data_IF_257525427748
#
_entry.id   IF_257525427748
#
_cell.length_a   1.000
_cell.length_b   1.000
_cell.length_c   1.000
_cell.angle_alpha   90.00
_cell.angle_beta   90.00
_cell.angle_gamma   90.00
#
_symmetry.space_group_name_H-M   'P 1'
#
loop_
_entity.id
_entity.type
_entity.pdbx_description
1 polymer ?
#
# COMPACT_ATOMS: atom_id res chain seq x y z
N UNK A 1 29.76 6.79 -47.33
CA UNK A 1 29.95 8.05 -46.67
C UNK A 1 28.58 8.02 -45.72
N UNK A 2 28.32 7.79 -44.15
CA UNK A 2 27.41 8.76 -43.44
C UNK A 2 28.10 8.06 -42.34
N UNK A 3 28.65 10.00 -41.37
CA UNK A 3 28.92 9.79 -40.45
C UNK A 3 27.44 10.22 -39.59
N UNK A 4 28.00 9.06 -38.09
CA UNK A 4 26.80 9.03 -37.19
C UNK A 4 28.04 10.18 -36.14
N UNK A 5 27.44 11.23 -35.78
CA UNK A 5 27.87 12.05 -34.44
C UNK A 5 27.48 11.40 -33.20
N UNK A 6 28.36 10.80 -32.45
CA UNK A 6 28.13 10.20 -30.68
C UNK A 6 28.14 11.50 -30.34
N UNK A 7 26.81 12.03 -29.48
CA UNK A 7 27.05 13.67 -28.27
C UNK A 7 27.61 12.76 -26.62
N UNK A 8 28.79 12.64 -26.42
CA UNK A 8 28.80 12.50 -25.49
C UNK A 8 28.88 13.57 -24.17
N UNK A 9 27.90 13.41 -23.89
CA UNK A 9 28.20 14.49 -22.17
C UNK A 9 28.75 13.64 -21.06
N UNK A 10 30.04 14.22 -20.99
CA UNK A 10 30.73 14.07 -19.52
C UNK A 10 30.38 14.75 -18.81
N UNK A 11 29.86 14.24 -17.40
CA UNK A 11 30.09 15.74 -16.32
C UNK A 11 30.67 15.28 -15.21
N UNK A 12 32.11 15.76 -15.31
CA UNK A 12 33.09 15.50 -14.30
C UNK A 12 32.61 16.59 -13.12
N UNK A 13 32.15 15.87 -11.97
CA UNK A 13 31.80 16.93 -10.42
C UNK A 13 33.60 16.48 -9.77
N UNK A 14 34.32 17.05 -9.71
CA UNK A 14 35.70 17.15 -9.13
C UNK A 14 35.18 17.47 -7.64
N UNK A 15 35.03 17.16 -6.68
CA UNK A 15 34.71 17.54 -5.56
C UNK A 15 35.85 17.13 -4.47
N UNK A 16 36.48 18.35 -4.47
CA UNK A 16 37.99 18.70 -3.07
C UNK A 16 37.01 19.28 -1.77
N UNK A 17 37.51 18.29 -0.86
CA UNK A 17 37.72 18.36 0.16
C UNK A 17 37.84 19.61 1.16
N UNK A 18 37.34 19.81 2.49
CA UNK A 18 37.14 20.15 3.56
C UNK A 18 36.19 19.98 4.63
N UNK A 19 36.66 19.53 5.54
CA UNK A 19 36.11 19.13 7.20
C UNK A 19 35.34 20.42 7.42
N UNK A 20 33.71 19.45 7.88
CA UNK A 20 33.37 20.70 9.16
C UNK A 20 31.77 20.96 9.03
N UNK A 21 31.16 20.19 9.79
CA UNK A 21 29.48 20.12 9.76
C UNK A 21 28.45 20.89 8.81
N UNK A 22 28.04 20.08 7.88
CA UNK A 22 26.50 20.62 7.37
C UNK A 22 25.94 19.20 5.93
N UNK A 23 26.03 18.25 5.92
CA UNK A 23 25.21 17.68 5.02
C UNK A 23 23.79 17.07 5.38
N UNK A 24 22.85 17.91 5.39
CA UNK A 24 21.90 17.19 5.34
C UNK A 24 20.83 18.88 4.85
N UNK A 25 21.61 19.07 3.69
CA UNK A 25 21.31 20.13 2.71
C UNK A 25 21.35 19.76 1.18
N UNK A 26 20.19 19.20 0.73
CA UNK A 26 20.15 18.01 -0.76
C UNK A 26 19.07 17.32 -0.82
N UNK A 27 18.09 16.92 0.34
CA UNK A 27 16.97 16.38 0.38
C UNK A 27 16.27 17.15 -0.96
N UNK A 28 15.71 16.37 -1.89
CA UNK A 28 14.83 17.23 -3.13
C UNK A 28 13.73 17.57 -2.34
N UNK A 29 12.97 18.57 -2.77
CA UNK A 29 12.05 18.66 -2.17
C UNK A 29 10.66 18.18 -2.53
N UNK A 30 10.95 17.00 -2.90
CA UNK A 30 9.31 16.23 -2.52
C UNK A 30 9.84 14.92 -1.82
N UNK A 31 11.07 15.16 -1.09
CA UNK A 31 11.13 14.36 0.36
C UNK A 31 11.14 15.40 1.19
N UNK A 32 11.14 16.66 0.89
CA UNK A 32 11.06 18.00 2.28
C UNK A 32 9.38 17.54 2.58
N UNK A 33 9.33 17.11 3.87
CA UNK A 33 8.17 16.44 4.90
C UNK A 33 7.55 18.15 4.71
N UNK A 34 6.46 17.77 3.80
CA UNK A 34 5.73 19.47 3.33
C UNK A 34 5.30 19.61 4.93
N UNK A 35 6.20 20.54 5.50
CA UNK A 35 5.45 21.39 6.64
C UNK A 35 4.24 22.54 6.09
N UNK A 36 2.86 21.90 6.31
CA UNK A 36 2.02 22.43 5.75
C UNK A 36 2.09 23.72 5.44
N UNK A 37 1.94 24.68 4.29
CA UNK A 37 2.11 25.92 3.48
C UNK A 37 1.23 26.70 4.46
N UNK A 38 1.21 27.53 5.61
CA UNK A 38 0.24 28.45 6.37
C UNK A 38 -0.41 29.56 4.78
N UNK A 39 -1.38 28.89 4.06
CA UNK A 39 -2.14 29.68 2.94
C UNK A 39 -3.00 30.35 4.15
N UNK A 40 -3.02 31.65 3.87
CA UNK A 40 -3.48 32.89 4.58
C UNK A 40 -5.00 33.18 4.47
N UNK A 41 -5.94 32.78 5.35
CA UNK A 41 -7.26 33.21 5.73
C UNK A 41 -8.41 32.71 5.05
N UNK A 42 -8.46 31.38 4.49
CA UNK A 42 -9.64 30.94 4.12
C UNK A 42 -10.40 30.24 5.43
N UNK A 43 -11.86 30.08 5.63
CA UNK A 43 -12.40 29.62 6.42
C UNK A 43 -12.27 28.34 6.70
N UNK A 44 -11.79 27.61 7.86
CA UNK A 44 -11.89 26.18 8.44
C UNK A 44 -12.54 25.30 7.66
N UNK A 45 -11.63 24.62 6.53
CA UNK A 45 -12.36 23.94 5.83
C UNK A 45 -12.67 22.36 7.06
N UNK A 46 -14.05 22.41 6.32
CA UNK A 46 -14.90 21.27 6.61
C UNK A 46 -14.70 20.17 6.46
N UNK A 47 -14.05 18.95 7.72
CA UNK A 47 -13.94 17.38 7.09
C UNK A 47 -15.43 17.45 6.88
N UNK A 48 -14.94 16.59 5.24
CA UNK A 48 -16.20 15.84 5.03
C UNK A 48 -16.11 14.56 5.09
N UNK A 49 -15.51 13.44 6.15
CA UNK A 49 -15.43 12.54 6.72
C UNK A 49 -16.15 11.68 5.55
N UNK A 50 -15.34 10.74 4.51
CA UNK A 50 -16.13 9.47 3.84
C UNK A 50 -15.99 8.22 4.52
N UNK A 51 -16.70 8.31 4.66
CA UNK A 51 -17.77 7.18 5.62
C UNK A 51 -17.76 5.31 4.78
N UNK A 52 -17.02 4.40 5.57
CA UNK A 52 -17.16 3.25 4.70
C UNK A 52 -18.85 3.05 4.82
N UNK A 53 -19.37 2.85 3.39
CA UNK A 53 -20.45 2.50 3.37
C UNK A 53 -21.09 1.37 4.20
N UNK A 54 -22.44 1.75 4.72
CA UNK A 54 -22.78 1.05 5.53
C UNK A 54 -23.56 -0.51 4.91
N UNK A 55 -22.93 -1.62 5.77
CA UNK A 55 -24.32 -2.65 5.30
C UNK A 55 -25.49 -2.68 4.62
N UNK A 56 -25.78 -3.24 3.73
CA UNK A 56 -27.49 -3.07 3.29
C UNK A 56 -28.52 -3.97 4.33
N UNK A 57 -30.16 -3.42 4.56
CA UNK A 57 -30.77 -3.79 4.82
C UNK A 57 -31.60 -4.57 4.61
N UNK A 58 -31.33 -5.03 3.42
CA UNK A 58 -31.70 -6.36 2.75
C UNK A 58 -31.31 -8.07 3.65
N UNK A 59 -32.04 -8.74 3.86
CA UNK A 59 -31.76 -9.56 4.37
C UNK A 59 -31.31 -11.25 3.05
N UNK A 60 -30.55 -12.01 3.61
CA UNK A 60 -30.36 -13.46 3.08
C UNK A 60 -29.93 -13.12 1.14
N UNK A 61 -29.40 -11.85 1.19
CA UNK A 61 -29.26 -11.40 -0.46
C UNK A 61 -28.42 -12.80 -1.38
N UNK A 62 -27.68 -13.59 -0.84
CA UNK A 62 -26.75 -14.80 -0.80
C UNK A 62 -27.13 -15.28 -2.10
N UNK A 63 -26.51 -15.23 -3.00
CA UNK A 63 -26.08 -15.96 -4.74
C UNK A 63 -25.48 -17.00 -4.80
N UNK A 64 -25.67 -17.24 -5.92
CA UNK A 64 -24.41 -18.31 -6.30
C UNK A 64 -23.27 -17.83 -7.10
N UNK A 65 -23.19 -16.67 -7.17
CA UNK A 65 -22.39 -15.50 -8.56
C UNK A 65 -20.84 -15.74 -7.41
N UNK A 66 -20.04 -15.60 -8.34
CA UNK A 66 -18.64 -15.94 -7.73
C UNK A 66 -17.63 -14.97 -9.36
N UNK A 67 -16.44 -14.56 -8.85
CA UNK A 67 -15.42 -13.70 -9.59
C UNK A 67 -14.49 -13.76 -9.09
N UNK A 68 -13.39 -13.14 -9.96
CA UNK A 68 -11.85 -13.02 -9.21
C UNK A 68 -11.36 -11.88 -9.98
N UNK A 69 -10.54 -11.32 -9.31
CA UNK A 69 -10.11 -10.12 -10.23
C UNK A 69 -9.02 -9.49 -9.60
N UNK A 70 -7.86 -9.45 -10.43
CA UNK A 70 -6.54 -9.01 -10.35
C UNK A 70 -6.25 -7.70 -10.58
N UNK A 71 -5.86 -7.17 -9.22
CA UNK A 71 -5.29 -5.37 -9.26
C UNK A 71 -4.62 -5.11 -10.78
N UNK A 72 -4.85 -4.06 -11.00
CA UNK A 72 -4.37 -3.80 -12.53
C UNK A 72 -3.77 -2.38 -12.39
N UNK A 73 -4.13 -1.25 -11.64
CA UNK A 73 -3.70 0.12 -11.25
C UNK A 73 -3.52 0.29 -9.95
N UNK A 74 -2.76 0.50 -9.21
CA UNK A 74 -2.52 1.11 -7.94
C UNK A 74 -1.85 2.34 -8.12
N UNK A 75 -2.27 3.09 -7.08
CA UNK A 75 -1.92 4.16 -6.70
C UNK A 75 -1.74 4.53 -5.32
N UNK A 76 -0.84 4.92 -4.62
CA UNK A 76 -0.49 5.05 -3.12
C UNK A 76 0.11 6.67 -3.11
N UNK A 77 -0.19 7.13 -4.00
CA UNK A 77 0.72 8.80 -3.43
C UNK A 77 -0.46 9.69 -3.59
N UNK A 78 -0.18 10.79 -3.45
CA UNK A 78 -0.80 12.31 -3.45
C UNK A 78 -1.26 12.36 -5.07
N UNK A 79 -2.92 12.65 -5.23
CA UNK A 79 -3.56 12.57 -5.91
C UNK A 79 -3.85 14.50 -6.64
N UNK A 80 -4.21 14.24 -7.76
CA UNK A 80 -4.97 15.88 -7.93
C UNK A 80 -5.42 16.26 -6.87
N UNK A 81 -5.17 17.75 -6.71
CA UNK A 81 -5.66 18.61 -5.49
C UNK A 81 -5.43 17.73 -3.81
N UNK A 82 -3.99 17.32 -3.64
CA UNK A 82 -3.54 16.86 -2.53
C UNK A 82 -4.50 15.53 -2.02
N UNK A 83 -5.55 14.74 -2.59
CA UNK A 83 -6.41 14.04 -2.41
C UNK A 83 -5.10 12.63 -2.23
N UNK A 84 -5.88 12.01 -0.87
CA UNK A 84 -5.00 11.00 -0.46
C UNK A 84 -5.67 9.77 -0.98
N UNK A 85 -4.79 8.71 -1.28
CA UNK A 85 -5.31 7.43 -1.42
C UNK A 85 -6.48 6.71 0.03
N UNK A 86 -7.18 5.61 -0.20
CA UNK A 86 -7.21 5.08 0.89
C UNK A 86 -8.47 5.48 1.12
N UNK A 87 -8.73 5.27 2.58
CA UNK A 87 -9.77 5.39 3.19
C UNK A 87 -9.67 6.40 4.82
N UNK A 88 -11.01 6.67 5.04
CA UNK A 88 -10.35 7.30 6.66
C UNK A 88 -10.54 6.28 7.52
N UNK A 89 -9.68 5.96 8.33
CA UNK A 89 -9.36 4.92 9.11
C UNK A 89 -9.90 5.01 10.62
N UNK A 90 -10.04 6.27 11.49
CA UNK A 90 -10.27 6.33 12.58
C UNK A 90 -11.45 7.30 12.75
N UNK A 91 -11.87 7.40 12.02
CA UNK A 91 -13.50 8.55 12.00
C UNK A 91 -12.74 9.88 12.23
N UNK A 92 -11.58 10.40 12.32
CA UNK A 92 -11.25 12.14 12.28
C UNK A 92 -10.57 12.43 10.85
N UNK A 93 -10.17 13.95 11.08
CA UNK A 93 -9.57 14.14 10.14
C UNK A 93 -8.18 15.35 10.79
N UNK A 94 -7.20 14.82 10.85
CA UNK A 94 -5.77 15.29 11.51
C UNK A 94 -5.71 16.58 10.71
N UNK A 95 -4.94 17.38 11.38
CA UNK A 95 -4.69 18.50 11.07
C UNK A 95 -6.04 19.74 10.77
N UNK A 96 -7.14 19.23 11.52
CA UNK A 96 -8.25 20.23 11.24
C UNK A 96 -8.40 20.25 13.19
N UNK A 97 -10.23 20.66 13.11
CA UNK A 97 -10.58 20.96 14.49
C UNK A 97 -10.64 18.91 15.49
N UNK A 98 -10.60 18.37 14.86
CA UNK A 98 -10.51 16.94 15.42
C UNK A 98 -9.34 16.45 15.99
N UNK A 99 -8.21 16.96 15.18
CA UNK A 99 -6.68 16.80 15.74
C UNK A 99 -6.36 15.55 15.57
N UNK A 100 -4.86 14.78 15.79
CA UNK A 100 -5.28 13.68 15.78
C UNK A 100 -5.32 12.52 16.58
N UNK A 101 -5.77 11.86 16.26
CA UNK A 101 -6.58 10.59 17.67
C UNK A 101 -5.65 9.81 18.42
N UNK A 102 -4.04 10.22 18.37
CA UNK A 102 -2.99 9.66 18.81
C UNK A 102 -1.94 10.82 19.24
N UNK A 103 -1.29 10.57 20.42
CA UNK A 103 0.01 11.15 20.72
C UNK A 103 0.54 10.69 19.47
N UNK A 104 2.27 12.25 19.30
CA UNK A 104 2.58 12.05 18.25
C UNK A 104 4.27 11.24 19.25
N UNK A 105 4.79 10.25 18.34
CA UNK A 105 5.78 9.25 18.28
C UNK A 105 7.24 10.19 18.35
N UNK A 106 7.30 11.62 17.96
CA UNK A 106 8.12 12.92 18.29
C UNK A 106 7.47 13.62 18.62
N UNK A 107 7.75 13.78 19.62
CA UNK A 107 7.16 14.56 20.76
C UNK A 107 7.42 16.74 20.19
N UNK A 108 8.64 16.81 19.87
CA UNK A 108 9.01 17.96 18.88
C UNK A 108 8.12 18.19 17.78
N UNK A 109 7.19 17.00 17.41
CA UNK A 109 6.57 17.48 15.84
C UNK A 109 4.81 16.98 16.16
N UNK A 110 4.61 18.15 16.66
CA UNK A 110 2.79 19.20 17.58
C UNK A 110 2.14 18.09 15.91
N UNK A 111 2.60 18.64 14.28
CA UNK A 111 1.66 18.35 13.36
C UNK A 111 1.65 17.22 12.98
N UNK A 112 2.53 16.47 12.48
CA UNK A 112 2.37 15.28 11.75
C UNK A 112 2.00 14.83 10.76
N UNK A 113 1.22 13.90 10.01
CA UNK A 113 0.67 13.82 8.99
C UNK A 113 -0.54 13.74 9.03
N UNK A 114 -0.99 14.99 7.60
CA UNK A 114 -2.21 15.44 7.80
C UNK A 114 -3.15 14.87 6.56
N UNK A 115 -4.69 14.47 7.42
CA UNK A 115 -5.79 13.94 6.51
C UNK A 115 -5.43 14.82 5.32
N UNK A 116 -6.62 14.63 4.25
CA UNK A 116 -6.97 14.97 3.16
C UNK A 116 -8.32 15.54 3.90
N UNK A 117 -9.22 16.51 2.80
CA UNK A 117 -10.14 17.65 3.41
C UNK A 117 -11.42 15.91 3.75
N UNK A 118 -11.33 15.13 2.76
CA UNK A 118 -12.30 13.75 3.20
C UNK A 118 -12.03 13.16 4.50
N UNK A 119 -10.63 13.30 4.98
CA UNK A 119 -10.16 12.44 6.25
C UNK A 119 -9.77 11.04 5.75
N UNK A 120 -9.08 10.92 4.62
CA UNK A 120 -8.37 10.29 3.99
C UNK A 120 -7.36 9.78 4.92
N UNK A 121 -6.80 8.79 5.70
CA UNK A 121 -5.57 8.60 6.25
C UNK A 121 -4.59 7.63 5.11
N UNK A 122 -3.44 8.21 4.81
CA UNK A 122 -2.49 7.56 4.30
C UNK A 122 -1.04 8.07 4.13
N UNK A 123 -0.44 8.65 5.61
CA UNK A 123 1.08 9.05 6.13
C UNK A 123 2.21 7.39 5.47
N UNK A 124 1.69 6.67 5.06
CA UNK A 124 2.22 5.09 4.60
C UNK A 124 3.17 5.83 3.18
N UNK A 125 2.52 6.65 2.43
CA UNK A 125 3.26 7.57 1.14
C UNK A 125 4.82 7.95 1.64
N UNK A 126 4.67 8.59 2.85
CA UNK A 126 5.92 8.96 3.07
C UNK A 126 7.13 7.94 3.18
N UNK A 127 6.51 6.79 3.58
CA UNK A 127 7.42 5.12 3.49
C UNK A 127 7.92 4.71 2.13
N UNK A 128 6.62 5.03 1.31
CA UNK A 128 6.76 4.60 -0.82
C UNK A 128 7.63 5.73 -0.91
N UNK A 129 7.42 6.95 -0.59
CA UNK A 129 8.27 7.72 -1.34
C UNK A 129 9.89 7.76 -1.12
N UNK A 130 10.42 7.41 0.11
CA UNK A 130 11.37 7.55 0.71
C UNK A 130 12.15 5.77 0.02
N UNK A 131 11.31 5.15 -0.31
CA UNK A 131 11.39 3.80 -0.88
C UNK A 131 11.43 4.01 -2.59
N UNK A 132 10.80 4.61 -3.11
CA UNK A 132 11.32 5.03 -4.81
C UNK A 132 12.34 5.75 -4.68
N UNK A 133 12.49 6.59 -4.23
CA UNK A 133 13.87 7.40 -3.78
C UNK A 133 14.89 6.34 -3.70
N UNK A 134 15.19 5.49 -2.82
CA UNK A 134 15.93 4.21 -2.93
C UNK A 134 16.16 3.53 -4.21
N UNK A 135 15.00 3.35 -4.75
CA UNK A 135 15.23 2.40 -5.96
C UNK A 135 15.22 3.38 -7.07
N UNK A 136 15.51 4.64 -7.01
CA UNK A 136 15.93 5.53 -8.14
C UNK A 136 14.82 5.55 -9.42
N UNK A 137 13.47 5.08 -8.75
CA UNK A 137 12.17 5.44 -9.63
C UNK A 137 11.68 6.49 -9.54
N UNK A 138 10.86 6.81 -10.53
CA UNK A 138 9.90 8.83 -10.52
C UNK A 138 8.59 8.53 -9.02
N UNK A 139 8.06 6.89 -9.34
CA UNK A 139 6.90 6.93 -7.83
C UNK A 139 6.94 5.24 -7.43
N UNK A 140 6.72 5.06 -6.53
CA UNK A 140 6.47 3.56 -6.15
C UNK A 140 4.64 3.22 -6.84
N UNK A 141 4.42 4.05 -7.18
CA UNK A 141 2.93 4.03 -7.97
C UNK A 141 2.85 3.45 -9.02
N UNK A 142 4.40 4.37 -9.97
CA UNK A 142 4.36 4.06 -11.27
C UNK A 142 5.64 2.69 -11.49
N UNK A 143 6.01 2.50 -10.40
CA UNK A 143 7.14 1.44 -10.55
C UNK A 143 6.00 -0.26 -10.30
N UNK A 144 5.13 -0.24 -9.43
CA UNK A 144 4.57 -0.92 -8.98
C UNK A 144 3.28 -1.32 -10.20
N UNK A 145 2.73 -0.51 -10.96
CA UNK A 145 2.00 -0.55 -11.83
C UNK A 145 3.00 -1.11 -13.13
N UNK A 146 4.01 -0.59 -13.10
CA UNK A 146 5.07 -1.14 -13.95
C UNK A 146 5.06 -2.49 -14.28
N UNK A 147 5.07 -3.06 -12.63
CA UNK A 147 5.32 -4.97 -12.38
C UNK A 147 4.21 -5.58 -12.70
N UNK A 148 2.79 -4.84 -12.41
CA UNK A 148 1.61 -4.98 -12.63
C UNK A 148 1.09 -5.76 -14.15
N UNK A 149 1.49 -4.21 -14.91
CA UNK A 149 1.36 -4.46 -16.88
C UNK A 149 2.41 -5.56 -16.88
N UNK A 150 3.37 -5.76 -16.65
CA UNK A 150 4.42 -7.17 -16.65
C UNK A 150 4.11 -8.12 -16.71
N UNK A 151 3.15 -8.53 -15.78
CA UNK A 151 2.65 -9.16 -15.17
C UNK A 151 3.22 -10.26 -14.01
N UNK A 152 4.62 -9.56 -13.64
CA UNK A 152 5.17 -9.91 -12.46
C UNK A 152 4.76 -10.10 -11.00
N UNK A 153 3.69 -9.49 -10.85
CA UNK A 153 3.11 -8.98 -9.73
C UNK A 153 1.80 -9.00 -9.50
N UNK A 154 0.70 -9.39 -8.65
CA UNK A 154 -1.05 -8.71 -8.35
C UNK A 154 -1.23 -9.12 -7.16
N UNK A 155 -2.33 -8.53 -6.93
CA UNK A 155 -3.21 -9.71 -5.60
C UNK A 155 -4.64 -9.86 -6.35
N UNK A 156 -5.15 -10.73 -5.96
CA UNK A 156 -6.37 -11.26 -6.70
C UNK A 156 -7.16 -11.26 -5.45
N UNK A 157 -8.52 -10.88 -5.85
CA UNK A 157 -9.51 -10.88 -4.53
C UNK A 157 -10.98 -11.46 -5.34
N UNK A 158 -11.30 -12.61 -4.95
CA UNK A 158 -12.28 -13.56 -5.14
C UNK A 158 -13.18 -13.43 -4.35
N UNK A 159 -14.73 -12.67 -5.27
CA UNK A 159 -16.07 -12.87 -4.42
C UNK A 159 -16.59 -14.38 -4.49
N UNK A 160 -17.09 -14.36 -3.45
CA UNK A 160 -18.13 -15.91 -3.90
C UNK A 160 -19.53 -16.04 -3.29
N UNK A 161 -20.27 -15.96 -3.50
CA UNK A 161 -21.66 -16.37 -3.26
C UNK A 161 -22.25 -15.16 -3.10
N UNK A 162 -22.27 -13.98 -4.38
CA UNK A 162 -22.85 -12.85 -5.04
C UNK A 162 -24.03 -13.09 -5.69
N UNK A 163 -25.03 -12.15 -4.89
CA UNK A 163 -26.13 -12.19 -5.77
C UNK A 163 -26.30 -11.85 -7.14
N UNK A 164 -25.41 -10.98 -7.77
CA UNK A 164 -25.59 -9.83 -8.64
C UNK A 164 -25.78 -8.94 -8.72
N UNK A 165 -27.13 -8.70 -7.85
CA UNK A 165 -27.89 -7.02 -7.23
C UNK A 165 -26.55 -5.99 -7.06
N UNK A 166 -26.94 -4.97 -6.55
CA UNK A 166 -26.41 -4.06 -6.02
C UNK A 166 -26.67 -3.87 -4.75
N UNK A 167 -27.28 -4.30 -3.84
CA UNK A 167 -27.62 -5.01 -2.51
C UNK A 167 -27.36 -6.49 -2.09
N UNK A 168 -26.29 -6.60 -1.33
CA UNK A 168 -25.98 -8.05 -0.72
C UNK A 168 -25.61 -8.06 0.59
N UNK A 169 -26.47 -8.87 1.21
CA UNK A 169 -26.36 -8.32 2.78
C UNK A 169 -24.99 -9.81 3.40
N UNK A 170 -24.59 -10.33 2.59
CA UNK A 170 -23.33 -11.46 2.78
C UNK A 170 -22.74 -11.89 1.51
N UNK A 171 -21.52 -11.85 1.05
CA UNK A 171 -20.88 -12.76 0.06
C UNK A 171 -19.24 -12.88 1.15
N UNK A 172 -18.74 -13.95 0.31
CA UNK A 172 -17.60 -14.26 0.82
C UNK A 172 -16.47 -13.39 0.22
N UNK A 173 -15.37 -12.87 0.84
CA UNK A 173 -13.93 -12.53 0.17
C UNK A 173 -12.48 -13.11 0.15
N UNK A 174 -12.34 -13.51 -0.05
CA UNK A 174 -10.62 -14.49 -0.49
C UNK A 174 -9.72 -13.02 -1.08
N UNK A 175 -8.57 -13.31 0.13
CA UNK A 175 -7.51 -12.27 -0.36
C UNK A 175 -5.73 -13.19 -1.04
N UNK A 176 -5.72 -12.82 -2.26
CA UNK A 176 -4.49 -14.03 -2.39
C UNK A 176 -3.38 -12.96 -2.84
N UNK A 177 -1.64 -13.34 -2.68
CA UNK A 177 -0.92 -12.75 -3.25
C UNK A 177 -0.44 -13.24 -4.36
N UNK A 178 -0.12 -12.70 -5.44
CA UNK A 178 0.48 -13.73 -6.48
C UNK A 178 2.04 -13.52 -6.73
N UNK A 179 2.49 -14.49 -7.48
CA UNK A 179 3.70 -14.59 -8.14
C UNK A 179 4.17 -13.94 -9.32
N UNK A 180 2.49 -13.26 -10.09
CA UNK A 180 2.94 -13.00 -11.29
C UNK A 180 2.60 -13.76 -12.61
N UNK A 181 2.30 -13.70 -13.49
CA UNK A 181 2.23 -15.08 -14.92
C UNK A 181 3.51 -15.29 -15.77
N UNK A 182 3.80 -16.23 -16.36
CA UNK A 182 4.59 -16.36 -17.30
C UNK A 182 4.97 -15.41 -18.52
N UNK A 183 4.10 -14.39 -18.76
CA UNK A 183 3.91 -13.54 -19.71
C UNK A 183 2.59 -12.38 -19.58
N UNK A 184 3.23 -11.17 -20.05
CA UNK A 184 2.67 -10.25 -19.73
C UNK A 184 0.65 -10.24 -19.76
N UNK A 185 0.16 -10.13 -19.36
CA UNK A 185 -1.23 -9.77 -18.91
C UNK A 185 -1.74 -9.34 -20.38
N UNK A 186 -2.88 -10.70 -20.84
CA UNK A 186 -4.04 -9.67 -21.76
C UNK A 186 -5.18 -8.80 -21.43
N UNK A 187 -5.37 -8.97 -19.98
CA UNK A 187 -6.43 -8.21 -19.02
C UNK A 187 -7.88 -8.31 -20.26
N UNK A 188 -7.80 -10.03 -20.28
CA UNK A 188 -9.55 -10.08 -20.89
C UNK A 188 -10.23 -11.31 -20.21
N UNK A 189 -9.84 -11.43 -18.68
CA UNK A 189 -10.47 -12.64 -17.86
C UNK A 189 -9.98 -13.82 -17.83
N UNK A 190 -8.94 -13.79 -18.80
CA UNK A 190 -8.25 -15.76 -18.91
C UNK A 190 -7.26 -15.67 -18.52
N UNK A 191 -6.43 -14.60 -17.82
CA UNK A 191 -5.06 -14.52 -17.27
C UNK A 191 -5.23 -15.10 -15.94
N UNK A 192 -4.64 -16.26 -15.66
CA UNK A 192 -4.71 -17.15 -14.48
C UNK A 192 -3.10 -16.97 -13.70
N UNK A 193 -3.27 -16.53 -12.84
CA UNK A 193 -2.34 -15.49 -12.01
C UNK A 193 -1.89 -16.64 -10.80
N UNK A 194 -0.88 -16.85 -11.08
CA UNK A 194 -0.37 -17.97 -10.07
C UNK A 194 -0.40 -17.42 -7.97
N UNK A 195 -0.47 -18.14 -7.38
CA UNK A 195 -1.05 -18.17 -6.14
C UNK A 195 -0.11 -18.35 -5.17
N UNK A 196 0.44 -17.75 -4.38
CA UNK A 196 1.75 -17.81 -3.50
C UNK A 196 1.08 -18.59 -2.04
N UNK A 197 1.59 -19.62 -2.22
CA UNK A 197 1.22 -20.90 -1.19
C UNK A 197 0.92 -20.44 0.39
N UNK A 198 1.67 -19.46 0.75
CA UNK A 198 1.25 -18.72 1.95
C UNK A 198 0.06 -17.95 2.49
N UNK A 199 -0.95 -17.71 1.41
CA UNK A 199 -1.98 -17.39 0.89
C UNK A 199 -3.40 -18.02 1.36
N UNK A 200 -2.76 -19.67 1.01
CA UNK A 200 -3.59 -20.05 1.26
C UNK A 200 -3.88 -21.29 2.69
N UNK A 201 -5.03 -21.63 2.85
CA UNK A 201 -5.15 -22.35 4.41
C UNK A 201 -4.24 -24.10 4.44
N UNK A 202 -3.46 -24.18 5.38
CA UNK A 202 -2.43 -25.27 5.26
C UNK A 202 -2.57 -26.77 4.85
N UNK A 203 -4.13 -27.02 5.01
CA UNK A 203 -4.29 -28.19 4.32
C UNK A 203 -6.08 -28.54 4.29
N UNK A 204 -6.24 -28.84 2.80
CA UNK A 204 -5.45 -29.35 1.57
C UNK A 204 -5.05 -28.22 1.07
N UNK A 205 -3.56 -27.94 0.14
CA UNK A 205 -3.59 -26.84 -0.25
C UNK A 205 -4.86 -26.54 -1.30
N UNK A 206 -5.70 -25.75 -1.14
CA UNK A 206 -6.51 -25.50 -2.26
C UNK A 206 -6.42 -24.49 -2.78
N UNK A 207 -6.20 -23.74 -4.21
CA UNK A 207 -6.58 -22.61 -4.41
C UNK A 207 -7.52 -21.82 -4.50
N UNK A 208 -8.85 -22.77 -4.41
CA UNK A 208 -10.51 -21.94 -3.66
C UNK A 208 -10.10 -21.87 -2.16
N UNK A 209 -8.98 -22.29 -1.27
CA UNK A 209 -9.22 -22.39 0.27
C UNK A 209 -8.51 -20.88 0.63
N UNK A 210 -8.31 -19.63 0.64
CA UNK A 210 -7.65 -18.90 0.92
C UNK A 210 -7.46 -18.50 2.73
N UNK A 211 -6.41 -18.65 3.11
CA UNK A 211 -6.06 -17.94 4.12
C UNK A 211 -6.64 -16.77 5.05
N UNK A 212 -6.66 -15.85 3.61
CA UNK A 212 -7.46 -14.51 4.35
C UNK A 212 -8.60 -14.15 3.67
N UNK A 213 -9.61 -14.41 4.30
CA UNK A 213 -11.40 -14.51 4.19
C UNK A 213 -11.67 -13.38 5.11
N UNK A 214 -12.71 -12.60 4.19
CA UNK A 214 -13.82 -12.05 5.48
C UNK A 214 -15.25 -12.66 4.70
N UNK A 215 -16.10 -13.75 5.96
CA UNK A 215 -16.72 -14.14 5.03
C UNK A 215 -18.28 -13.03 5.60
N UNK A 216 -18.30 -12.14 5.79
CA UNK A 216 -18.95 -11.24 6.31
C UNK A 216 -19.39 -9.94 5.24
N UNK A 217 -17.96 -9.65 4.41
CA UNK A 217 -18.11 -8.92 3.25
C UNK A 217 -19.75 -8.66 2.97
N UNK A 218 -20.19 -7.56 2.22
CA UNK A 218 -21.36 -7.38 1.70
C UNK A 218 -21.11 -6.70 0.26
N UNK A 219 -22.25 -6.15 -0.31
CA UNK A 219 -22.62 -4.92 -1.70
C UNK A 219 -23.61 -4.10 -1.12
N UNK A 220 -23.28 -3.19 -1.41
CA UNK A 220 -24.21 -1.73 -1.14
C UNK A 220 -24.14 -0.99 -2.08
N UNK A 221 -25.21 -0.32 -2.17
CA UNK A 221 -25.18 0.03 -3.58
C UNK A 221 -24.33 -0.02 -4.83
N UNK A 222 -24.10 -1.48 -5.05
CA UNK A 222 -22.90 -2.05 -6.11
C UNK A 222 -21.38 -1.66 -5.72
N UNK A 223 -21.55 -1.29 -4.25
CA UNK A 223 -20.09 -1.24 -3.66
C UNK A 223 -19.51 -2.33 -2.96
N UNK A 224 -18.74 -3.52 -3.37
CA UNK A 224 -17.80 -4.19 -2.22
C UNK A 224 -17.36 -3.81 -1.25
N UNK A 225 -17.86 -4.21 -0.04
CA UNK A 225 -17.33 -4.08 0.86
C UNK A 225 -16.24 -5.40 1.88
N UNK A 226 -15.05 -4.82 1.98
CA UNK A 226 -14.77 -6.19 2.62
C UNK A 226 -13.77 -5.77 3.73
N UNK A 227 -13.47 -6.57 5.02
CA UNK A 227 -12.65 -6.61 6.35
C UNK A 227 -11.63 -7.41 6.60
N UNK A 228 -10.55 -6.92 6.37
CA UNK A 228 -9.30 -8.78 6.56
C UNK A 228 -8.99 -8.23 8.09
N UNK A 229 -8.65 -8.66 9.11
CA UNK A 229 -8.07 -8.46 10.45
C UNK A 229 -6.73 -8.09 10.16
N UNK A 230 -5.79 -9.48 9.34
CA UNK A 230 -4.76 -8.97 8.86
C UNK A 230 -4.62 -9.53 7.15
N UNK A 231 -3.84 -8.96 6.44
CA UNK A 231 -3.55 -9.33 5.42
C UNK A 231 -1.82 -8.95 5.59
N UNK A 232 -1.54 -9.69 4.31
CA UNK A 232 0.15 -9.27 3.70
C UNK A 232 -0.14 -8.75 2.38
N UNK A 233 0.64 -7.69 2.25
CA UNK A 233 0.89 -7.53 1.01
C UNK A 233 2.57 -7.74 0.54
N UNK A 234 2.37 -8.32 -0.56
CA UNK A 234 3.88 -8.86 -0.99
C UNK A 234 3.69 -8.79 -2.53
N UNK A 235 4.90 -7.68 -2.53
CA UNK A 235 5.47 -7.52 -3.99
C UNK A 235 7.34 -8.13 -4.37
N UNK A 236 6.85 -8.43 -5.58
CA UNK A 236 7.99 -9.20 -6.20
C UNK A 236 7.66 -8.91 -7.49
N UNK A 237 9.52 -8.39 -8.19
CA UNK A 237 9.12 -8.48 -10.03
C UNK A 237 9.73 -9.55 -10.69
N UNK A 238 8.89 -10.71 -9.18
CA UNK A 238 9.38 -12.20 -10.34
C UNK A 238 11.10 -12.67 -9.87
N UNK A 239 12.03 -11.60 -9.61
CA UNK A 239 13.49 -11.88 -10.16
C UNK A 239 13.89 -11.52 -8.49
N UNK A 240 14.14 -10.01 -8.29
CA UNK A 240 15.08 -9.27 -7.51
C UNK A 240 14.74 -8.50 -6.72
N UNK A 241 14.02 -7.51 -7.20
CA UNK A 241 12.89 -6.29 -6.26
C UNK A 241 12.02 -7.22 -5.65
N UNK A 242 11.83 -6.94 -4.08
CA UNK A 242 10.69 -7.34 -3.36
C UNK A 242 10.26 -6.36 -2.08
N UNK A 243 9.45 -6.81 -1.52
CA UNK A 243 9.17 -6.22 -0.06
C UNK A 243 7.44 -7.49 0.27
N UNK A 244 8.00 -6.72 1.49
CA UNK A 244 6.58 -7.85 2.72
C UNK A 244 5.91 -6.67 3.26
N UNK A 245 5.46 -6.34 3.29
CA UNK A 245 4.34 -5.36 4.40
C UNK A 245 3.11 -6.29 5.24
N UNK A 246 3.24 -6.38 6.38
CA UNK A 246 2.14 -6.96 7.09
C UNK A 246 0.79 -5.84 7.77
N UNK A 247 -0.28 -5.80 6.80
CA UNK A 247 -1.17 -4.99 7.10
C UNK A 247 -2.28 -5.67 8.12
N UNK A 248 -2.88 -4.67 9.40
CA UNK A 248 -3.50 -4.83 9.68
C UNK A 248 -4.83 -4.23 10.37
N UNK A 249 -6.18 -4.70 10.20
CA UNK A 249 -7.50 -3.78 10.32
C UNK A 249 -7.85 -3.38 8.87
N UNK A 250 -7.36 -4.19 7.65
CA UNK A 250 -7.46 -3.86 6.25
C UNK A 250 -9.26 -3.86 5.75
N UNK A 251 -9.22 -2.61 5.34
CA UNK A 251 -10.24 -2.71 4.77
C UNK A 251 -10.56 -2.02 3.00
N UNK A 252 -11.17 -2.95 2.23
CA UNK A 252 -11.30 -2.53 0.88
C UNK A 252 -13.15 -1.95 0.40
N UNK A 253 -12.67 -1.75 -0.56
CA UNK A 253 -14.27 -0.85 -0.53
C UNK A 253 -13.68 -0.40 -2.59
N UNK A 254 -14.91 -0.89 -3.33
CA UNK A 254 -14.40 -1.00 -4.60
C UNK A 254 -16.62 -0.86 -5.32
N UNK A 255 -16.49 -0.12 -6.41
CA UNK A 255 -17.57 -0.46 -7.20
C UNK A 255 -17.41 -1.99 -8.27
N UNK A 256 -18.54 -2.46 -8.20
CA UNK A 256 -18.96 -3.97 -8.54
C UNK A 256 -19.26 -3.02 -10.38
N UNK A 257 -18.77 -3.82 -11.32
CA UNK A 257 -19.14 -3.24 -12.44
C UNK A 257 -18.39 -4.39 -14.05
N UNK A 258 -19.08 -4.43 -14.68
CA UNK A 258 -19.14 -5.13 -15.75
C UNK A 258 -18.19 -5.00 -16.80
N UNK A 259 -17.43 -5.79 -17.48
CA UNK A 259 -16.92 -5.74 -18.94
C UNK A 259 -18.18 -5.44 -19.96
N UNK A 260 -18.22 -4.84 -21.21
CA UNK A 260 -18.67 -4.90 -22.50
C UNK A 260 -19.12 -6.65 -22.36
N UNK A 261 -17.86 -7.79 -22.02
CA UNK A 261 -18.09 -8.95 -22.34
C UNK A 261 -18.88 -9.92 -20.96
N UNK A 262 -19.43 -8.80 -20.02
CA UNK A 262 -20.35 -9.17 -19.16
C UNK A 262 -19.63 -9.63 -17.72
N UNK A 263 -17.96 -10.21 -17.72
CA UNK A 263 -16.85 -10.13 -16.77
C UNK A 263 -16.75 -9.27 -15.87
N UNK A 264 -16.74 -9.48 -14.49
CA UNK A 264 -17.10 -8.43 -13.56
C UNK A 264 -15.53 -7.65 -13.32
N UNK A 265 -15.16 -6.75 -13.23
CA UNK A 265 -14.26 -5.80 -12.82
C UNK A 265 -14.60 -5.05 -11.32
N UNK A 266 -13.53 -4.55 -10.89
CA UNK A 266 -13.77 -3.79 -9.53
C UNK A 266 -12.94 -2.37 -9.89
N UNK A 267 -14.10 -1.31 -9.79
CA UNK A 267 -13.87 0.10 -10.14
C UNK A 267 -13.65 0.88 -9.04
N UNK A 268 -12.93 2.05 -9.10
CA UNK A 268 -13.18 3.13 -7.67
C UNK A 268 -12.28 2.61 -6.59
N UNK A 269 -11.53 1.68 -7.04
CA UNK A 269 -11.37 0.69 -5.80
C UNK A 269 -10.45 1.33 -5.01
N UNK A 270 -10.78 1.16 -3.56
CA UNK A 270 -9.86 1.51 -2.41
C UNK A 270 -9.47 0.56 -1.20
N UNK A 271 -8.27 0.81 -0.69
CA UNK A 271 -7.82 0.18 0.56
C UNK A 271 -7.31 1.12 1.24
N UNK A 272 -7.54 1.08 2.12
CA UNK A 272 -7.32 1.45 3.97
C UNK A 272 -6.33 0.36 4.69
N UNK A 273 -5.87 0.33 5.51
CA UNK A 273 -5.22 -0.43 6.27
C UNK A 273 -4.59 -0.11 7.42
N UNK A 274 -4.06 -0.36 8.18
CA UNK A 274 -3.27 -0.11 9.38
C UNK A 274 -1.79 -1.16 9.35
N UNK A 275 -0.54 -0.23 8.91
CA UNK A 275 0.74 -0.51 9.26
C UNK A 275 1.37 -0.70 9.91
N UNK A 276 1.37 -1.48 11.41
CA UNK A 276 2.36 -1.47 12.42
C UNK A 276 3.86 -1.20 12.68
N UNK A 277 3.64 -0.46 13.42
CA UNK A 277 4.99 0.44 13.87
C UNK A 277 5.92 -0.90 13.80
N UNK A 278 5.54 -2.16 14.82
CA UNK A 278 6.24 -3.18 15.40
C UNK A 278 6.86 -4.29 13.99
N UNK A 279 5.93 -3.97 13.06
CA UNK A 279 6.23 -4.06 11.66
C UNK A 279 6.75 -3.50 10.20
N UNK A 280 7.32 -2.48 10.29
CA UNK A 280 7.63 -1.80 10.05
C UNK A 280 9.31 -1.74 9.72
N UNK A 281 10.04 -2.41 10.70
CA UNK A 281 11.61 -2.83 10.42
C UNK A 281 11.52 -4.15 10.00
N UNK A 282 10.58 -5.09 9.50
CA UNK A 282 10.59 -6.19 9.24
C UNK A 282 10.26 -6.42 7.94
N UNK A 283 9.39 -5.07 7.57
CA UNK A 283 9.28 -4.67 6.12
C UNK A 283 9.58 -4.10 5.61
N UNK A 284 11.22 -2.90 6.21
CA UNK A 284 12.64 -2.75 5.62
C UNK A 284 13.39 -3.91 5.55
N UNK A 285 13.40 -4.66 6.12
CA UNK A 285 14.23 -5.84 6.49
C UNK A 285 14.04 -6.80 5.11
N UNK A 286 12.81 -6.40 4.54
CA UNK A 286 12.34 -7.50 3.64
C UNK A 286 12.38 -6.84 2.41
N UNK A 287 12.72 -5.75 2.54
CA UNK A 287 12.65 -4.98 1.34
C UNK A 287 14.15 -5.68 0.24
N UNK A 288 14.11 -5.29 -1.15
CA UNK A 288 15.05 -5.43 -1.97
C UNK A 288 14.97 -4.82 -3.16
N UNK A 289 16.38 -3.89 -3.82
CA UNK A 289 16.18 -3.28 -4.77
C UNK A 289 15.74 -3.98 -6.27
N UNK A 290 16.42 -3.14 -7.31
CA UNK A 290 16.13 -4.15 -8.48
C UNK A 290 17.20 -4.73 -8.77
N UNK A 291 18.54 -4.94 -7.60
CA UNK A 291 19.38 -5.98 -8.06
C UNK A 291 19.24 -6.83 -7.28
N UNK A 292 18.32 -6.91 -6.28
CA UNK A 292 18.71 -7.79 -4.91
C UNK A 292 19.08 -7.62 -3.77
N UNK A 293 19.91 -6.34 -4.08
CA UNK A 293 20.19 -6.04 -1.99
C UNK A 293 19.20 -5.46 -1.63
N UNK A 294 19.61 -5.72 -0.22
CA UNK A 294 18.71 -5.43 0.81
C UNK A 294 18.80 -4.04 1.18
N UNK A 295 18.13 -3.53 2.16
CA UNK A 295 18.46 -2.20 2.86
C UNK A 295 18.72 -2.22 4.00
N UNK A 296 19.92 -2.28 4.37
CA UNK A 296 20.42 -2.19 5.78
C UNK A 296 20.94 -0.97 6.57
N UNK A 297 21.24 -1.01 7.88
CA UNK A 297 21.23 0.24 8.96
C UNK A 297 22.39 0.98 8.21
N UNK A 298 23.43 0.37 7.46
CA UNK A 298 24.73 1.26 7.60
C UNK A 298 24.40 1.64 6.23
N UNK A 299 23.64 1.70 5.42
CA UNK A 299 23.61 1.83 3.90
C UNK A 299 23.29 3.66 4.26
N UNK A 300 23.05 4.37 3.54
CA UNK A 300 23.64 6.02 3.64
C UNK A 300 22.30 6.46 3.38
N UNK A 301 21.17 6.21 3.17
CA UNK A 301 20.50 6.74 3.04
C UNK A 301 19.00 6.08 4.13
N UNK A 302 19.38 4.70 5.12
CA UNK A 302 18.27 4.15 5.82
C UNK A 302 18.26 5.05 7.09
N UNK A 303 19.23 5.94 7.81
CA UNK A 303 18.84 7.04 8.96
C UNK A 303 18.08 7.72 8.61
N UNK A 304 17.56 8.60 7.14
CA UNK A 304 16.66 9.33 6.85
C UNK A 304 15.15 8.70 6.40
N UNK A 305 15.28 7.65 6.11
CA UNK A 305 13.97 6.26 5.41
C UNK A 305 13.80 5.43 7.27
N UNK A 306 14.30 5.61 8.66
CA UNK A 306 13.99 5.27 9.62
C UNK A 306 13.59 6.60 10.12
N UNK A 307 14.16 7.86 10.28
CA UNK A 307 13.33 9.22 10.63
C UNK A 307 11.58 9.28 10.49
N UNK A 308 11.79 9.64 8.23
CA UNK A 308 11.01 9.62 7.97
C UNK A 308 9.54 9.09 8.63
N UNK A 309 9.90 7.56 8.17
CA UNK A 309 9.23 6.46 8.82
C UNK A 309 8.31 6.73 9.69
N UNK A 310 9.19 6.82 11.18
CA UNK A 310 8.57 6.79 12.64
C UNK A 310 8.09 8.10 12.50
N UNK A 311 8.15 9.14 12.17
CA UNK A 311 7.28 10.28 12.01
C UNK A 311 6.21 10.06 11.63
N UNK A 312 6.12 9.04 10.67
CA UNK A 312 4.98 9.07 9.56
C UNK A 312 3.59 8.12 10.55
N UNK A 313 4.00 7.80 11.61
CA UNK A 313 2.57 6.83 12.71
C UNK A 313 2.21 8.14 13.57
N UNK A 314 0.77 7.54 13.03
CA UNK A 314 -0.23 8.77 13.08
C UNK A 314 -2.05 8.15 13.40
N UNK A 315 -2.41 6.84 13.46
CA UNK A 315 -3.06 5.90 13.78
C UNK A 315 -2.77 5.05 15.06
N UNK A 316 -3.32 4.88 15.83
CA UNK A 316 -3.67 3.63 16.87
C UNK A 316 -4.01 2.23 16.17
N UNK A 317 -3.31 1.12 16.68
CA UNK A 317 -3.91 -0.10 16.20
C UNK A 317 -5.42 -0.48 16.43
N UNK A 318 -5.86 0.05 17.35
CA UNK A 318 -7.59 0.07 17.83
C UNK A 318 -8.09 0.61 17.00
N UNK A 319 -9.34 1.32 16.59
CA UNK A 319 -10.57 2.17 16.44
C UNK A 319 -10.96 3.27 17.24
N UNK A 320 -10.20 2.83 18.63
CA UNK A 320 -10.41 3.91 19.46
C UNK A 320 -9.41 5.43 19.20
N UNK A 321 -9.84 6.31 20.12
CA UNK A 321 -9.11 7.59 20.04
C UNK A 321 -8.66 8.01 21.49
N UNK A 322 -7.15 7.89 21.32
CA UNK A 322 -6.29 8.17 22.79
C UNK A 322 -5.34 9.21 22.52
N UNK A 323 -5.94 10.51 23.47
CA UNK A 323 -4.21 11.42 22.85
C UNK A 323 -3.21 11.17 23.42
N UNK A 324 -3.42 10.07 24.78
CA UNK A 324 -2.05 10.27 25.55
C UNK A 324 -1.65 8.90 25.30
N UNK A 325 -1.53 8.52 24.05
CA UNK A 325 -1.31 7.04 23.55
C UNK A 325 -0.42 7.56 22.49
N UNK A 326 0.78 6.98 22.40
CA UNK A 326 1.65 7.21 20.80
C UNK A 326 1.17 6.39 19.91
N UNK A 327 1.12 6.94 18.81
CA UNK A 327 0.71 6.05 17.77
C UNK A 327 1.41 4.82 17.22
N UNK A 328 0.59 3.78 16.82
CA UNK A 328 1.23 2.66 17.03
C UNK A 328 1.13 1.72 15.59
N UNK A 329 0.59 2.61 14.61
CA UNK A 329 0.83 2.05 12.85
C UNK A 329 0.58 3.80 12.03
N UNK A 330 1.31 3.21 11.32
CA UNK A 330 1.16 3.89 9.83
C UNK A 330 -0.25 4.08 8.79
N UNK A 331 -0.92 4.84 8.98
CA UNK A 331 -2.49 5.06 7.94
C UNK A 331 -1.74 4.13 6.61
N UNK A 332 -2.28 3.22 5.95
CA UNK A 332 -1.80 2.31 4.83
C UNK A 332 -3.22 2.65 3.85
N UNK A 333 -2.54 3.63 2.85
CA UNK A 333 -4.10 3.98 1.88
C UNK A 333 -3.66 3.28 0.49
N UNK A 334 -4.45 2.97 -0.47
CA UNK A 334 -4.17 2.42 -2.32
C UNK A 334 -5.37 2.77 -2.93
N UNK A 335 -5.13 3.40 -3.61
CA UNK A 335 -6.48 3.12 -4.75
C UNK A 335 -6.39 2.43 -5.66
N UNK A 336 -7.49 1.74 -6.57
CA UNK A 336 -7.07 0.68 -7.23
C UNK A 336 -8.31 0.26 -8.62
N UNK A 337 -7.78 -0.09 -9.62
CA UNK A 337 -8.81 -0.55 -10.51
C UNK A 337 -8.52 -2.13 -10.41
N UNK A 338 -8.85 -3.13 -10.83
CA UNK A 338 -8.80 -4.56 -11.16
C UNK A 338 -9.83 -5.00 -12.03
N UNK A 339 -9.24 -5.72 -12.86
CA UNK A 339 -9.64 -6.21 -14.06
C UNK A 339 -9.94 -8.12 -13.71
N UNK A 340 -11.15 -8.46 -14.34
CA UNK A 340 -11.53 -10.21 -14.32
C UNK A 340 -10.16 -11.02 -14.36
N UNK A 341 -9.89 -12.06 -13.91
CA UNK A 341 -8.69 -12.86 -13.74
C UNK A 341 -9.31 -14.89 -13.13
N UNK A 342 -8.15 -15.48 -13.74
CA UNK A 342 -8.45 -16.88 -13.15
C UNK A 342 -7.62 -16.64 -11.83
N UNK A 343 -7.77 -18.20 -10.66
CA UNK A 343 -7.14 -18.15 -10.38
C UNK A 343 -6.32 -19.25 -10.50
N UNK A 344 -4.84 -19.29 -10.59
CA UNK A 344 -3.67 -19.92 -11.37
C UNK A 344 -3.12 -20.89 -10.32
N UNK A 345 -2.18 -21.20 -11.22
CA UNK A 345 -1.34 -22.64 -10.26
C UNK A 345 -0.66 -22.16 -8.81
N UNK A 346 -0.68 -23.11 -7.72
CA UNK A 346 -0.25 -22.55 -6.17
C UNK A 346 1.21 -22.70 -6.61
N UNK A 347 2.04 -21.68 -6.13
CA UNK A 347 3.55 -21.60 -6.58
C UNK A 347 4.21 -21.56 -4.78
N UNK A 348 5.25 -22.12 -4.07
CA UNK A 348 5.86 -21.92 -2.97
C UNK A 348 6.49 -20.26 -3.40
N UNK A 349 6.49 -19.62 -2.62
CA UNK A 349 7.19 -18.49 -2.74
C UNK A 349 8.78 -18.50 -2.76
N UNK A 350 9.09 -18.15 -3.95
CA UNK A 350 10.85 -17.78 -3.79
C UNK A 350 11.03 -17.53 -2.34
N UNK A 351 13.15 -18.52 -2.18
CA UNK A 351 13.58 -18.86 -0.50
C UNK A 351 13.75 -16.86 -0.89
N UNK A 352 13.60 -16.24 0.04
CA UNK A 352 14.29 -14.88 0.67
C UNK A 352 15.70 -14.90 0.72
N UNK A 353 16.25 -13.88 -0.93
CA UNK A 353 17.17 -12.95 -0.94
C UNK A 353 18.05 -12.87 0.26
N UNK A 354 19.39 -13.52 0.63
CA UNK A 354 20.35 -12.86 1.23
C UNK A 354 19.69 -11.62 2.09
N UNK A 355 19.46 -11.39 3.56
CA UNK A 355 19.40 -10.48 4.44
C UNK A 355 20.78 -10.09 4.28
N UNK A 356 20.55 -8.27 5.26
CA UNK A 356 21.52 -7.69 5.99
C UNK A 356 22.36 -8.80 7.15
N UNK A 357 23.63 -8.71 7.45
CA UNK A 357 24.23 -8.90 8.31
C UNK A 357 23.69 -8.77 9.47
N UNK A 358 23.22 -9.51 10.41
CA UNK A 358 22.76 -9.32 11.74
C UNK A 358 22.95 -8.25 11.88
N UNK A 359 24.30 -8.05 12.38
CA UNK A 359 24.34 -6.40 12.82
C UNK A 359 24.10 -5.00 12.16
N UNK A 360 23.44 -4.87 11.01
CA UNK A 360 23.25 -3.91 10.15
C UNK A 360 21.70 -4.17 9.60
N UNK A 361 20.88 -5.90 9.96
CA UNK A 361 19.67 -6.11 9.53
C UNK A 361 18.47 -5.21 10.26
N UNK A 362 17.75 -4.16 9.79
CA UNK A 362 16.88 -3.39 10.17
C UNK A 362 15.42 -4.13 11.32
N UNK A 363 15.38 -5.47 11.47
CA UNK A 363 14.50 -6.07 11.52
C UNK A 363 14.47 -5.74 13.45
N UNK A 364 16.24 -5.57 13.67
CA UNK A 364 15.83 -5.59 15.53
C UNK A 364 15.82 -3.48 15.78
N UNK A 365 15.82 -2.94 15.25
CA UNK A 365 15.58 -1.86 14.81
C UNK A 365 14.18 -0.96 15.35
N UNK A 366 14.10 0.33 16.41
CA UNK A 366 12.54 0.72 16.18
C UNK A 366 12.42 2.13 16.55
N UNK A 367 11.60 2.73 16.49
CA UNK A 367 11.30 3.96 16.43
C UNK A 367 11.42 4.79 17.96
N UNK A 368 12.10 4.48 19.09
CA UNK A 368 12.63 4.39 19.96
C UNK A 368 13.66 5.21 19.77
N UNK A 369 14.29 6.65 20.47
CA UNK A 369 14.93 7.88 20.52
C UNK A 369 15.20 8.25 18.65
N UNK A 370 13.98 8.61 18.11
CA UNK A 370 13.84 9.76 17.20
C UNK A 370 14.63 11.16 17.44
#
# INVERSE_FOLDING_TARGET
MAVRRSATRGLFVVLSGAAGCQVLGGIPDELSLGAGGGGTGAAPAMCVRDEIPAPPMVAGGSGEGEFVVALRTIDMEKGLNDALPGLNLDGLCSCTEDKRGCGSVDPSDDKGYCDDDSGHDAASYALFGALAYILNVESMSSFLRGLVESGQWSVLVRVRGYSGGSDDDQVEVGWYGSLGLSASPAWQGADAWSIRQEFLAPIPMDPYAPQFVDGAAYVTGGKLVARLPQAPLVISDGALASMQAALSNLVLVARIDRTAGGLYQLREGRIGAKLPVSALFPTLASFRDTKGNPLCTDATLYPATRQITCRAADVLLTDATDKDTPCEALSFGMNFEADAAMLGPVMPSPPSSGGCPVETDPITDACSNL
#
